data_IF_031868335759
#
_entry.id   IF_031868335759
#
_cell.length_a   1.000
_cell.length_b   1.000
_cell.length_c   1.000
_cell.angle_alpha   90.00
_cell.angle_beta   90.00
_cell.angle_gamma   90.00
#
_symmetry.space_group_name_H-M   'P 1'
#
loop_
_entity.id
_entity.type
_entity.pdbx_description
1 polymer ?
#
# COMPACT_ATOMS: atom_id res chain seq x y z
N UNK A 1 9.85 -61.65 -33.77
CA UNK A 1 8.55 -61.30 -33.54
C UNK A 1 8.12 -60.94 -32.18
N UNK A 2 9.43 -60.75 -30.62
CA UNK A 2 8.89 -60.46 -29.87
C UNK A 2 8.73 -59.04 -29.40
N UNK A 3 9.94 -58.26 -30.53
CA UNK A 3 9.98 -56.64 -30.43
C UNK A 3 8.67 -55.61 -30.98
N UNK A 4 8.34 -56.72 -32.00
CA UNK A 4 7.06 -55.88 -32.77
C UNK A 4 6.14 -55.44 -31.31
N UNK A 5 5.77 -57.18 -30.67
CA UNK A 5 4.94 -57.01 -29.64
C UNK A 5 4.62 -55.67 -28.83
N UNK A 6 5.96 -55.71 -28.10
CA UNK A 6 6.17 -54.96 -26.78
C UNK A 6 5.97 -53.16 -27.73
N UNK A 7 6.58 -52.86 -28.61
CA UNK A 7 6.05 -51.67 -29.37
C UNK A 7 4.23 -51.58 -30.15
N UNK A 8 3.63 -52.39 -30.07
CA UNK A 8 2.28 -52.50 -29.68
C UNK A 8 1.92 -52.42 -28.51
N UNK A 9 2.08 -53.09 -27.93
CA UNK A 9 2.02 -52.38 -26.20
C UNK A 9 1.88 -51.31 -25.74
N UNK A 10 2.99 -50.82 -25.96
CA UNK A 10 3.40 -49.31 -25.43
C UNK A 10 2.50 -48.58 -26.60
N UNK A 11 2.18 -48.18 -27.52
CA UNK A 11 1.33 -47.46 -28.33
C UNK A 11 -0.21 -47.53 -27.85
N UNK A 12 -0.37 -49.18 -27.22
CA UNK A 12 -2.01 -49.22 -26.67
C UNK A 12 -1.96 -48.58 -25.88
N UNK A 13 -1.23 -48.58 -24.55
CA UNK A 13 -1.11 -47.80 -23.67
C UNK A 13 -0.71 -46.21 -23.37
N UNK A 14 -0.38 -45.83 -24.22
CA UNK A 14 -0.24 -44.61 -24.19
C UNK A 14 -1.33 -43.98 -25.15
N UNK A 15 -2.59 -44.46 -26.13
CA UNK A 15 -3.58 -44.32 -26.72
C UNK A 15 -4.42 -44.28 -25.28
N UNK A 16 -4.45 -45.22 -24.77
CA UNK A 16 -5.33 -45.49 -23.56
C UNK A 16 -4.93 -44.13 -22.45
N UNK A 17 -3.61 -43.69 -22.16
CA UNK A 17 -3.79 -42.30 -21.36
C UNK A 17 -3.97 -41.17 -21.97
N UNK A 18 -3.99 -41.13 -23.27
CA UNK A 18 -4.98 -40.07 -24.19
C UNK A 18 -6.51 -39.37 -23.95
N UNK A 19 -6.95 -40.39 -23.70
CA UNK A 19 -8.46 -40.66 -23.35
C UNK A 19 -9.26 -39.85 -22.08
N UNK A 20 -8.69 -39.33 -21.25
CA UNK A 20 -9.05 -39.26 -19.82
C UNK A 20 -9.45 -37.48 -19.77
N UNK A 21 -9.18 -37.10 -20.97
CA UNK A 21 -9.14 -35.53 -20.88
C UNK A 21 -10.18 -34.75 -22.01
N UNK A 22 -10.96 -35.80 -22.94
CA UNK A 22 -11.94 -35.25 -23.81
C UNK A 22 -13.17 -35.57 -23.68
N UNK A 23 -13.89 -35.92 -22.35
CA UNK A 23 -15.16 -35.76 -22.17
C UNK A 23 -15.91 -34.75 -21.11
N UNK A 24 -15.23 -33.77 -20.62
CA UNK A 24 -16.35 -33.02 -20.31
C UNK A 24 -17.36 -32.22 -21.47
N UNK A 25 -18.51 -32.17 -20.93
CA UNK A 25 -19.41 -32.00 -22.02
C UNK A 25 -19.26 -30.28 -22.06
N UNK A 26 -19.45 -29.14 -23.43
CA UNK A 26 -19.64 -27.92 -22.92
C UNK A 26 -20.63 -27.42 -21.83
N UNK A 27 -21.39 -28.13 -21.81
CA UNK A 27 -22.83 -27.63 -20.55
C UNK A 27 -21.89 -27.76 -18.56
N UNK A 28 -21.13 -28.71 -18.61
CA UNK A 28 -20.28 -28.62 -17.54
C UNK A 28 -19.55 -27.34 -17.61
N UNK A 29 -18.74 -26.94 -17.96
CA UNK A 29 -18.49 -25.79 -18.42
C UNK A 29 -19.29 -24.63 -18.04
N UNK A 30 -20.58 -24.90 -18.48
CA UNK A 30 -21.43 -23.98 -17.98
C UNK A 30 -22.25 -24.13 -16.96
N UNK A 31 -21.86 -24.95 -15.83
CA UNK A 31 -23.02 -24.94 -14.20
C UNK A 31 -22.05 -23.80 -13.45
N UNK A 32 -23.11 -23.32 -13.46
CA UNK A 32 -22.83 -22.34 -12.12
C UNK A 32 -22.06 -23.61 -11.19
N UNK A 33 -21.35 -23.11 -10.31
CA UNK A 33 -20.51 -24.06 -8.88
C UNK A 33 -21.85 -23.92 -8.36
N UNK A 34 -22.09 -25.20 -7.49
CA UNK A 34 -23.59 -25.09 -6.55
C UNK A 34 -23.15 -24.53 -5.57
N UNK A 35 -23.76 -23.83 -5.31
CA UNK A 35 -23.89 -22.75 -3.61
C UNK A 35 -23.46 -23.94 -2.67
N UNK A 36 -22.64 -23.66 -1.80
CA UNK A 36 -22.37 -24.75 -1.21
C UNK A 36 -23.30 -24.46 -0.05
N UNK A 37 -24.23 -25.67 0.63
CA UNK A 37 -25.44 -25.77 1.91
C UNK A 37 -25.14 -24.21 2.77
N UNK A 38 -24.10 -24.11 2.70
CA UNK A 38 -23.68 -22.91 4.28
C UNK A 38 -23.69 -21.28 3.76
N UNK A 39 -23.76 -21.51 2.07
CA UNK A 39 -23.87 -19.63 1.73
C UNK A 39 -25.81 -19.98 1.63
N UNK A 40 -25.82 -20.75 1.37
CA UNK A 40 -27.75 -20.71 1.54
C UNK A 40 -28.46 -20.23 2.50
N UNK A 41 -27.91 -20.55 3.42
CA UNK A 41 -28.33 -20.44 5.27
C UNK A 41 -27.65 -18.95 5.28
N UNK A 42 -26.48 -18.81 4.92
CA UNK A 42 -26.16 -17.26 4.79
C UNK A 42 -27.39 -16.08 4.39
N UNK A 43 -27.31 -16.72 2.87
CA UNK A 43 -28.40 -15.62 2.58
C UNK A 43 -29.70 -15.70 3.16
N UNK A 44 -29.65 -16.88 3.46
CA UNK A 44 -31.45 -16.67 4.33
C UNK A 44 -31.17 -15.58 5.33
N UNK A 45 -30.43 -15.76 6.12
CA UNK A 45 -29.98 -15.29 7.88
C UNK A 45 -29.96 -13.64 7.11
N UNK A 46 -29.41 -13.37 6.05
CA UNK A 46 -29.28 -11.90 5.67
C UNK A 46 -30.71 -11.08 5.06
N UNK A 47 -31.57 -11.96 4.86
CA UNK A 47 -32.66 -11.83 4.45
C UNK A 47 -33.55 -11.58 5.34
N UNK A 48 -33.47 -12.17 6.20
CA UNK A 48 -34.12 -12.61 7.70
C UNK A 48 -34.16 -11.11 8.33
N UNK A 49 -32.61 -10.73 8.81
CA UNK A 49 -32.39 -9.18 8.66
C UNK A 49 -32.42 -8.15 8.14
N UNK A 50 -32.59 -8.03 7.10
CA UNK A 50 -32.98 -7.17 5.51
C UNK A 50 -34.43 -7.24 6.37
N UNK A 51 -35.48 -7.77 6.37
CA UNK A 51 -36.97 -8.04 6.43
C UNK A 51 -37.19 -7.16 7.73
N UNK A 52 -35.94 -7.41 8.73
CA UNK A 52 -36.39 -7.10 9.84
C UNK A 52 -36.31 -5.32 10.38
N UNK A 53 -35.45 -5.20 9.46
CA UNK A 53 -34.46 -3.62 9.58
C UNK A 53 -35.92 -3.37 8.75
N UNK A 54 -36.39 -3.35 7.75
CA UNK A 54 -37.17 -2.56 6.61
C UNK A 54 -38.61 -2.83 8.08
N UNK A 55 -38.74 -3.67 8.56
CA UNK A 55 -39.83 -3.62 9.50
C UNK A 55 -39.63 -2.47 10.37
N UNK A 56 -38.39 -2.77 11.12
CA UNK A 56 -38.01 -1.51 12.45
C UNK A 56 -37.91 -0.11 12.26
N UNK A 57 -37.85 -0.02 10.51
CA UNK A 57 -37.24 1.65 10.25
C UNK A 57 -38.75 1.97 9.72
N UNK A 58 -39.90 1.38 9.23
CA UNK A 58 -40.37 1.49 7.88
C UNK A 58 -39.65 2.24 7.19
N UNK A 59 -38.32 1.63 6.51
CA UNK A 59 -37.72 1.97 5.61
C UNK A 59 -37.39 1.14 4.55
N UNK A 60 -36.53 1.45 3.21
CA UNK A 60 -35.85 0.72 2.27
C UNK A 60 -34.72 0.47 2.99
N UNK A 61 -34.00 -1.01 2.58
CA UNK A 61 -32.71 -1.49 3.05
C UNK A 61 -32.05 -1.82 2.02
N UNK A 62 -31.06 -1.48 2.06
CA UNK A 62 -29.69 -1.91 0.51
C UNK A 62 -28.54 -2.26 0.79
N UNK A 63 -27.70 -2.91 0.38
CA UNK A 63 -26.55 -3.13 0.32
C UNK A 63 -25.63 -2.26 0.19
N UNK A 64 -25.10 -2.23 1.49
CA UNK A 64 -23.74 -0.97 1.16
C UNK A 64 -22.52 -1.73 1.36
N UNK A 65 -21.43 -0.68 0.19
CA UNK A 65 -20.39 -1.43 -0.61
C UNK A 65 -19.38 -0.35 0.12
N UNK A 66 -18.18 -0.92 0.03
CA UNK A 66 -16.84 -0.36 1.19
C UNK A 66 -15.66 -0.08 0.03
N UNK A 67 -15.31 1.05 0.09
CA UNK A 67 -15.01 1.84 -0.75
C UNK A 67 -13.69 1.55 -1.10
N UNK A 68 -12.19 1.26 -0.30
CA UNK A 68 -11.04 0.85 -0.05
C UNK A 68 -10.54 -0.06 0.77
N UNK A 69 -9.62 -0.26 0.57
CA UNK A 69 -8.52 -1.35 1.89
C UNK A 69 -9.06 -3.05 1.71
N UNK A 70 -8.15 -3.67 1.84
CA UNK A 70 -8.10 -5.02 2.02
C UNK A 70 -9.21 -5.81 2.03
N UNK A 71 -10.04 -5.46 2.47
CA UNK A 71 -11.80 -6.16 3.00
C UNK A 71 -13.17 -5.35 2.00
N UNK A 72 -12.96 -5.37 1.03
CA UNK A 72 -13.87 -4.41 -0.26
C UNK A 72 -15.17 -5.59 -0.34
N UNK A 73 -14.87 -6.90 -0.15
CA UNK A 73 -16.57 -7.88 -0.45
C UNK A 73 -17.51 -7.30 0.54
N UNK A 74 -19.21 -7.47 0.14
CA UNK A 74 -20.15 -7.36 0.44
C UNK A 74 -20.43 -8.26 1.73
N UNK A 75 -19.83 -9.36 1.69
CA UNK A 75 -19.80 -10.24 2.57
C UNK A 75 -18.73 -10.89 2.79
N UNK A 76 -18.17 -10.94 4.14
CA UNK A 76 -16.73 -11.05 4.12
C UNK A 76 -16.78 -12.40 5.20
N UNK A 77 -16.10 -13.26 5.57
CA UNK A 77 -16.16 -14.75 6.25
C UNK A 77 -14.92 -14.46 7.08
N UNK A 78 -14.96 -14.26 8.32
CA UNK A 78 -13.76 -13.84 9.31
C UNK A 78 -13.78 -14.68 10.52
N UNK A 79 -12.57 -14.81 10.88
CA UNK A 79 -12.47 -15.85 12.28
C UNK A 79 -11.91 -14.50 13.41
N UNK A 80 -13.49 -14.08 13.86
CA UNK A 80 -13.44 -13.23 15.11
C UNK A 80 -13.06 -13.68 15.99
N UNK A 81 -13.18 -14.89 16.70
CA UNK A 81 -13.10 -15.34 18.06
C UNK A 81 -11.18 -16.18 18.13
N UNK A 82 -11.05 -15.88 17.20
CA UNK A 82 -9.40 -16.24 17.14
C UNK A 82 -9.00 -17.44 17.18
N UNK A 83 -10.17 -18.40 16.71
CA UNK A 83 -9.62 -20.06 16.83
C UNK A 83 -9.31 -20.74 15.48
N UNK A 84 -9.18 -19.86 14.50
CA UNK A 84 -8.18 -20.08 13.07
C UNK A 84 -9.41 -20.39 12.38
N UNK A 85 -10.85 -20.66 12.70
CA UNK A 85 -12.28 -20.98 11.46
C UNK A 85 -12.59 -19.78 11.63
N UNK A 86 -13.32 -19.72 10.04
CA UNK A 86 -13.41 -18.55 9.36
C UNK A 86 -15.73 -18.62 9.88
N UNK A 87 -15.91 -18.77 10.74
CA UNK A 87 -17.55 -19.05 11.03
C UNK A 87 -18.29 -17.60 11.05
N UNK A 88 -17.23 -16.74 11.59
CA UNK A 88 -18.11 -15.31 11.66
C UNK A 88 -18.48 -14.75 9.90
N UNK A 89 -19.52 -14.22 9.63
CA UNK A 89 -19.91 -14.02 8.49
C UNK A 89 -20.19 -12.11 8.94
N UNK A 90 -19.53 -10.96 8.32
CA UNK A 90 -19.98 -9.45 8.04
C UNK A 90 -20.33 -8.92 6.92
N UNK A 91 -21.74 -8.41 7.19
CA UNK A 91 -22.21 -7.74 5.89
C UNK A 91 -22.84 -6.31 6.40
N UNK A 92 -23.06 -5.53 4.76
CA UNK A 92 -23.01 -4.06 5.24
C UNK A 92 -24.19 -3.80 4.38
N UNK A 93 -25.10 -3.01 5.47
CA UNK A 93 -26.33 -2.90 4.74
C UNK A 93 -26.66 -1.32 4.83
N UNK A 94 -27.34 -0.84 3.90
CA UNK A 94 -27.71 0.92 4.56
C UNK A 94 -29.28 0.85 4.66
N UNK A 95 -29.83 1.86 5.42
CA UNK A 95 -31.01 1.77 5.88
C UNK A 95 -31.29 3.06 5.42
N UNK A 96 -32.03 3.89 4.85
CA UNK A 96 -32.41 4.92 4.04
C UNK A 96 -33.74 5.92 5.22
N UNK A 97 -32.76 7.18 5.49
CA UNK A 97 -33.56 7.65 6.32
C UNK A 97 -33.70 8.11 7.51
N UNK A 98 -32.69 7.42 8.13
CA UNK A 98 -32.33 7.16 9.12
C UNK A 98 -31.18 7.80 10.06
N UNK A 99 -30.73 7.93 11.53
CA UNK A 99 -29.55 9.19 11.60
C UNK A 99 -28.21 8.46 11.12
N UNK A 100 -28.18 6.83 11.81
CA UNK A 100 -27.02 5.68 11.71
C UNK A 100 -27.64 4.79 10.26
N UNK A 101 -27.43 5.31 9.15
CA UNK A 101 -27.74 4.69 7.79
C UNK A 101 -27.10 3.62 7.88
N UNK A 102 -25.94 3.55 8.13
CA UNK A 102 -24.67 2.27 7.64
C UNK A 102 -24.77 1.71 8.96
N UNK A 103 -25.29 0.01 8.60
CA UNK A 103 -25.06 -1.01 9.33
C UNK A 103 -24.44 -1.89 8.94
N UNK A 104 -23.18 -2.65 9.92
CA UNK A 104 -22.34 -3.85 10.19
C UNK A 104 -23.05 -4.52 10.69
N UNK A 105 -23.55 -5.81 10.16
CA UNK A 105 -24.25 -7.06 10.82
C UNK A 105 -23.23 -8.06 10.94
N UNK A 106 -22.90 -8.66 11.80
CA UNK A 106 -22.14 -9.60 12.15
C UNK A 106 -22.91 -11.19 12.54
N UNK A 107 -22.61 -12.26 11.64
CA UNK A 107 -23.09 -13.36 11.52
C UNK A 107 -22.25 -14.34 12.28
N UNK A 108 -22.71 -15.34 13.01
CA UNK A 108 -21.63 -16.56 13.46
C UNK A 108 -22.16 -17.99 13.53
N UNK A 109 -21.83 -18.75 12.78
CA UNK A 109 -22.49 -20.12 12.15
C UNK A 109 -22.83 -21.06 13.49
N UNK A 110 -24.09 -21.32 14.07
CA UNK A 110 -24.10 -21.85 14.72
C UNK A 110 -24.46 -23.48 14.36
N UNK A 111 -24.28 -24.46 14.15
CA UNK A 111 -23.92 -25.99 13.77
C UNK A 111 -24.59 -25.75 12.53
N UNK A 112 -25.77 -25.65 11.64
CA UNK A 112 -25.74 -25.16 10.38
C UNK A 112 -26.49 -24.10 9.76
N UNK A 113 -27.00 -23.23 11.33
CA UNK A 113 -27.73 -22.11 10.57
C UNK A 113 -26.83 -20.90 11.18
N UNK A 114 -26.53 -19.53 10.50
CA UNK A 114 -26.70 -18.61 10.86
C UNK A 114 -27.15 -17.70 11.94
N UNK A 115 -26.25 -17.22 12.73
CA UNK A 115 -27.22 -16.45 13.65
C UNK A 115 -26.80 -15.12 13.82
N UNK A 116 -27.62 -13.86 14.13
CA UNK A 116 -26.79 -12.58 14.05
C UNK A 116 -26.20 -11.92 15.38
N UNK A 117 -24.64 -12.34 15.48
CA UNK A 117 -24.05 -12.41 16.94
C UNK A 117 -23.67 -10.42 17.35
N UNK A 118 -23.81 -9.69 16.27
CA UNK A 118 -23.40 -8.13 16.43
C UNK A 118 -23.97 -7.11 15.05
N UNK A 119 -24.25 -6.45 15.67
CA UNK A 119 -24.57 -4.77 14.93
C UNK A 119 -24.16 -4.13 15.33
N UNK A 120 -23.24 -3.39 14.28
CA UNK A 120 -22.36 -1.63 14.30
C UNK A 120 -23.53 -0.72 13.58
N UNK A 121 -23.80 0.29 14.17
CA UNK A 121 -24.30 1.52 13.51
C UNK A 121 -23.44 2.58 13.13
N UNK A 122 -23.69 3.04 11.95
CA UNK A 122 -22.48 4.27 11.61
C UNK A 122 -23.10 5.46 10.99
N UNK A 123 -22.83 6.65 11.63
CA UNK A 123 -23.13 7.59 10.85
C UNK A 123 -22.67 7.85 9.37
N UNK A 124 -22.89 8.59 8.37
CA UNK A 124 -22.57 9.30 7.34
C UNK A 124 -23.04 8.31 5.90
N UNK A 125 -22.13 8.24 4.59
CA UNK A 125 -22.85 8.20 3.55
C UNK A 125 -22.19 6.71 3.14
N UNK A 126 -20.88 6.52 3.25
CA UNK A 126 -20.25 5.26 3.24
C UNK A 126 -19.12 4.53 4.21
N UNK A 127 -19.52 3.28 4.57
CA UNK A 127 -18.38 2.73 4.81
C UNK A 127 -17.11 2.55 4.15
N UNK A 128 -15.44 3.57 4.33
CA UNK A 128 -14.77 3.71 3.45
C UNK A 128 -13.83 2.53 3.39
N UNK A 129 -13.68 2.55 4.82
CA UNK A 129 -12.50 0.93 4.81
C UNK A 129 -12.71 0.07 6.05
N UNK A 130 -12.80 -1.14 6.22
CA UNK A 130 -13.02 -1.98 7.56
C UNK A 130 -11.18 -3.05 7.64
N UNK A 131 -11.34 -3.45 8.96
CA UNK A 131 -9.87 -4.15 9.05
C UNK A 131 -10.63 -4.83 10.53
N UNK A 132 -10.04 -6.09 10.72
CA UNK A 132 -10.19 -7.11 11.71
C UNK A 132 -8.84 -7.62 12.20
N UNK A 133 -8.88 -6.80 13.47
CA UNK A 133 -7.49 -7.10 14.33
C UNK A 133 -7.95 -7.11 15.76
N UNK A 134 -6.99 -7.85 16.45
CA UNK A 134 -6.82 -8.08 18.03
C UNK A 134 -5.94 -6.79 18.28
N UNK A 135 -7.10 -6.28 19.14
CA UNK A 135 -6.63 -4.93 19.71
C UNK A 135 -6.35 -4.92 20.98
N UNK A 136 -7.32 -5.61 21.76
CA UNK A 136 -8.24 -5.99 23.10
C UNK A 136 -7.01 -7.15 24.07
N UNK A 137 -7.52 -7.74 25.15
CA UNK A 137 -6.40 -8.91 25.76
C UNK A 137 -7.44 -10.14 25.30
N UNK A 138 -8.92 -10.25 24.90
CA UNK A 138 -9.85 -11.02 24.90
C UNK A 138 -9.05 -12.29 23.98
N UNK A 139 -8.65 -12.21 23.08
CA UNK A 139 -7.99 -12.71 21.87
C UNK A 139 -9.02 -12.70 20.83
N UNK A 140 -9.84 -12.32 20.81
CA UNK A 140 -11.17 -11.91 19.45
C UNK A 140 -10.37 -10.37 18.63
N UNK A 141 -10.76 -10.58 17.91
CA UNK A 141 -10.89 -9.64 16.64
C UNK A 141 -11.98 -8.53 16.69
N UNK A 142 -11.67 -6.73 17.04
CA UNK A 142 -12.24 -5.89 16.84
C UNK A 142 -12.34 -5.58 15.50
N UNK A 143 -13.59 -4.73 15.09
CA UNK A 143 -13.89 -3.91 14.16
C UNK A 143 -13.43 -2.90 14.00
N UNK A 144 -12.66 -2.36 13.29
CA UNK A 144 -11.83 -1.20 13.07
C UNK A 144 -12.36 -0.73 11.72
N UNK A 145 -13.31 0.44 11.66
CA UNK A 145 -14.24 0.73 10.67
C UNK A 145 -14.24 2.61 10.22
N UNK A 146 -13.63 3.05 8.97
CA UNK A 146 -13.61 4.30 8.58
C UNK A 146 -14.32 4.50 8.02
N UNK A 147 -15.71 5.20 8.62
CA UNK A 147 -16.40 5.72 8.34
C UNK A 147 -16.35 7.16 7.41
N UNK A 148 -16.83 7.11 6.06
CA UNK A 148 -17.14 8.51 5.44
C UNK A 148 -18.19 9.40 5.73
N UNK A 149 -18.06 10.48 6.52
CA UNK A 149 -19.41 11.00 7.09
C UNK A 149 -19.67 11.90 5.40
N UNK A 150 -19.14 13.12 5.15
CA UNK A 150 -18.90 13.72 3.95
C UNK A 150 -17.23 13.40 2.98
N UNK A 151 -17.07 14.36 1.82
CA UNK A 151 -16.35 14.70 1.02
C UNK A 151 -15.56 15.08 1.80
N UNK A 152 -14.09 14.23 2.02
CA UNK A 152 -12.85 14.59 2.63
C UNK A 152 -13.14 14.64 4.44
N UNK A 153 -14.33 14.24 4.81
CA UNK A 153 -14.65 14.10 6.21
C UNK A 153 -14.54 12.50 6.48
N UNK A 154 -13.60 11.78 7.58
CA UNK A 154 -13.89 10.30 7.89
C UNK A 154 -13.50 10.64 9.69
N UNK A 155 -15.04 9.34 9.98
CA UNK A 155 -14.52 8.76 11.37
C UNK A 155 -14.09 7.43 11.17
N UNK A 156 -12.78 7.21 12.79
CA UNK A 156 -12.90 6.37 12.93
C UNK A 156 -13.46 5.71 14.41
N UNK A 157 -13.97 4.62 13.89
CA UNK A 157 -14.42 3.47 15.32
C UNK A 157 -13.48 2.35 15.21
N UNK A 158 -13.62 1.76 16.47
CA UNK A 158 -13.20 0.52 17.13
C UNK A 158 -14.34 -0.11 17.89
N UNK A 159 -14.22 -1.09 17.26
CA UNK A 159 -15.95 -1.52 17.75
C UNK A 159 -15.50 -3.49 18.23
N UNK A 160 -15.75 -3.51 20.15
CA UNK A 160 -15.43 -4.81 20.24
C UNK A 160 -16.77 -5.41 20.13
N UNK A 161 -16.94 -6.81 19.86
CA UNK A 161 -18.47 -7.63 19.90
C UNK A 161 -18.44 -8.20 21.79
N UNK A 162 -17.55 -8.26 22.35
CA UNK A 162 -17.45 -8.78 23.69
C UNK A 162 -17.88 -8.53 24.47
N UNK A 163 -18.85 -7.28 24.34
CA UNK A 163 -20.04 -6.95 25.45
C UNK A 163 -21.32 -7.44 24.53
N UNK A 164 -21.28 -8.59 23.53
CA UNK A 164 -22.47 -9.45 22.89
C UNK A 164 -22.68 -10.49 24.37
N UNK A 165 -23.09 -10.02 25.64
CA UNK A 165 -23.79 -10.86 26.83
C UNK A 165 -24.09 -11.87 26.18
N UNK A 166 -23.52 -13.17 26.47
CA UNK A 166 -24.05 -14.47 26.27
C UNK A 166 -24.98 -14.81 27.95
N UNK A 167 -26.27 -14.36 27.70
CA UNK A 167 -27.09 -14.46 28.93
C UNK A 167 -26.54 -15.82 30.18
N UNK A 168 -27.12 -15.61 31.04
CA UNK A 168 -26.56 -15.82 32.32
C UNK A 168 -27.16 -17.37 32.19
N UNK A 169 -27.69 -17.84 31.36
CA UNK A 169 -27.62 -20.00 30.44
C UNK A 169 -26.55 -19.74 29.85
N UNK A 170 -25.74 -19.29 28.94
CA UNK A 170 -24.62 -19.36 28.38
C UNK A 170 -25.32 -20.12 26.70
N UNK A 171 -26.18 -19.47 26.58
CA UNK A 171 -26.96 -19.21 25.34
C UNK A 171 -26.78 -17.72 24.50
N UNK A 172 -25.64 -17.57 23.32
CA UNK A 172 -26.09 -16.74 22.61
C UNK A 172 -27.41 -16.55 22.59
N UNK A 173 -27.78 -14.83 22.65
CA UNK A 173 -29.06 -14.15 22.52
C UNK A 173 -28.96 -13.47 21.30
N UNK A 174 -28.26 -14.04 20.23
CA UNK A 174 -28.54 -13.36 19.12
C UNK A 174 -30.05 -14.09 18.45
N UNK A 175 -30.80 -13.62 18.52
CA UNK A 175 -31.97 -14.02 17.74
C UNK A 175 -32.32 -15.21 17.15
N UNK A 176 -33.32 -15.87 18.32
CA UNK A 176 -33.40 -17.72 17.71
C UNK A 176 -33.98 -17.54 16.10
N UNK A 177 -33.76 -18.66 15.49
CA UNK A 177 -34.37 -18.72 14.00
C UNK A 177 -36.00 -18.22 13.57
N UNK A 178 -36.77 -18.55 14.40
CA UNK A 178 -37.80 -18.70 14.37
C UNK A 178 -38.32 -17.39 14.71
N UNK A 179 -37.92 -16.55 15.78
CA UNK A 179 -38.30 -15.25 15.55
C UNK A 179 -38.38 -14.19 14.28
N UNK A 180 -39.34 -13.06 14.09
CA UNK A 180 -39.41 -12.13 13.15
C UNK A 180 -39.13 -10.99 13.75
N UNK A 181 -38.72 -10.94 14.77
CA UNK A 181 -38.13 -9.56 15.81
C UNK A 181 -36.77 -9.80 15.99
N UNK A 182 -36.24 -8.94 15.32
CA UNK A 182 -35.06 -8.86 16.27
C UNK A 182 -34.81 -7.67 16.96
N UNK A 183 -34.34 -7.80 18.28
CA UNK A 183 -33.82 -6.96 19.04
C UNK A 183 -32.47 -6.26 19.17
N UNK A 184 -32.40 -5.23 17.70
CA UNK A 184 -30.75 -4.51 17.79
C UNK A 184 -30.42 -3.60 18.55
N UNK A 185 -31.03 -3.77 19.51
CA UNK A 185 -31.15 -2.61 20.81
C UNK A 185 -29.86 -3.74 22.02
N UNK A 186 -29.77 -4.98 21.78
CA UNK A 186 -29.16 -5.70 21.97
C UNK A 186 -27.71 -6.28 21.75
N UNK A 187 -27.59 -5.92 20.43
CA UNK A 187 -26.90 -6.52 19.63
C UNK A 187 -25.27 -5.42 19.10
N UNK A 188 -25.60 -3.85 19.56
CA UNK A 188 -24.90 -3.15 19.89
C UNK A 188 -23.07 -3.85 20.53
N UNK A 189 -22.00 -3.69 19.83
CA UNK A 189 -20.95 -3.85 20.59
C UNK A 189 -20.56 -2.21 21.26
N UNK A 190 -19.66 -2.67 21.80
CA UNK A 190 -19.10 -1.16 22.47
C UNK A 190 -18.32 -0.79 21.53
N UNK A 191 -18.34 0.81 22.16
CA UNK A 191 -17.58 1.60 20.87
C UNK A 191 -16.88 2.36 21.29
N UNK A 192 -15.59 2.76 20.73
CA UNK A 192 -14.82 3.64 21.14
C UNK A 192 -14.50 4.28 19.77
N UNK A 193 -14.83 5.92 20.27
CA UNK A 193 -15.18 6.70 19.31
C UNK A 193 -13.73 7.71 18.82
N UNK A 194 -12.54 7.50 17.45
CA UNK A 194 -12.23 8.18 17.46
C UNK A 194 -12.37 9.23 16.07
N UNK A 195 -12.37 10.66 16.55
CA UNK A 195 -12.58 11.65 15.71
C UNK A 195 -12.15 12.10 14.57
N UNK A 196 -11.96 11.62 13.50
CA UNK A 196 -11.54 12.51 11.70
C UNK A 196 -10.34 11.73 12.10
N UNK A 197 -10.00 11.03 10.71
CA UNK A 197 -8.49 10.80 10.35
C UNK A 197 -8.55 11.43 8.67
N UNK A 198 -7.35 11.79 8.19
CA UNK A 198 -7.51 12.19 6.83
C UNK A 198 -7.03 10.78 6.06
N UNK A 199 -7.46 10.95 4.77
CA UNK A 199 -6.92 9.98 3.98
C UNK A 199 -6.27 10.10 2.71
N UNK A 200 -5.19 9.61 2.71
CA UNK A 200 -4.04 9.95 1.78
C UNK A 200 -4.45 9.86 0.22
N UNK A 201 -4.01 10.14 -0.73
CA UNK A 201 -4.16 10.25 -2.10
C UNK A 201 -3.81 8.80 -2.58
N UNK A 202 -2.93 7.95 -1.98
CA UNK A 202 -3.05 6.80 -2.73
C UNK A 202 -4.02 5.46 -2.38
N UNK A 203 -5.23 6.06 -1.84
CA UNK A 203 -6.25 5.31 -1.14
C UNK A 203 -6.19 5.25 -0.08
N UNK A 204 -5.26 5.01 0.84
CA UNK A 204 -4.68 4.79 2.32
C UNK A 204 -5.36 5.51 3.68
N UNK A 205 -6.29 5.16 4.49
CA UNK A 205 -6.20 5.84 5.29
C UNK A 205 -5.35 6.46 6.07
N UNK A 206 -5.38 7.41 7.21
CA UNK A 206 -4.70 8.24 7.95
C UNK A 206 -4.36 6.89 9.34
N UNK A 207 -4.88 6.09 8.85
CA UNK A 207 -5.01 5.45 10.27
C UNK A 207 -3.67 3.58 10.19
N UNK A 208 -3.26 3.47 11.32
CA UNK A 208 -2.42 2.55 10.74
C UNK A 208 -2.69 1.56 11.63
N UNK A 209 -2.47 0.39 11.70
CA UNK A 209 -2.43 -1.11 13.17
C UNK A 209 -1.32 -1.65 13.10
N UNK A 210 -0.67 -1.31 14.13
CA UNK A 210 0.65 -1.82 14.05
C UNK A 210 1.19 -2.28 15.62
N UNK A 211 1.80 -3.23 15.84
CA UNK A 211 2.66 -3.43 17.25
C UNK A 211 3.98 -2.34 17.19
N UNK A 212 3.53 -1.06 17.43
CA UNK A 212 5.00 0.25 17.02
C UNK A 212 5.32 0.23 18.58
N UNK A 213 5.21 -0.21 19.41
CA UNK A 213 5.93 0.09 20.99
C UNK A 213 6.61 -1.44 21.01
N UNK A 214 6.80 -1.99 20.47
CA UNK A 214 6.82 -3.40 20.61
C UNK A 214 6.32 -4.23 21.31
N UNK A 215 5.61 -4.16 22.35
CA UNK A 215 5.02 -4.75 23.58
C UNK A 215 3.73 -6.50 22.82
N UNK A 216 3.81 -6.46 22.07
CA UNK A 216 2.63 -7.67 21.32
C UNK A 216 1.65 -7.76 20.96
N UNK A 217 0.99 -6.08 21.66
CA UNK A 217 -0.48 -5.84 21.05
C UNK A 217 -0.17 -4.78 19.67
N UNK A 218 -1.50 -4.77 19.36
CA UNK A 218 -1.64 -4.28 18.26
C UNK A 218 -2.24 -2.91 18.38
N UNK A 219 -1.13 -1.44 18.54
CA UNK A 219 -1.56 -0.18 18.35
C UNK A 219 -2.92 0.64 16.95
N UNK A 220 -3.45 1.53 17.30
CA UNK A 220 -3.66 2.09 16.30
C UNK A 220 -2.98 3.64 16.15
N UNK A 221 -2.21 3.71 14.78
CA UNK A 221 -1.97 5.22 14.68
C UNK A 221 -2.93 5.73 13.75
N UNK A 222 -2.89 7.04 15.02
CA UNK A 222 -4.30 7.85 13.91
C UNK A 222 -3.23 9.06 13.55
N UNK A 223 -3.33 9.48 11.70
CA UNK A 223 -2.63 10.53 11.43
C UNK A 223 -3.94 11.80 11.05
N UNK A 224 -3.51 13.11 11.50
CA UNK A 224 -4.50 13.93 11.57
C UNK A 224 -3.87 15.08 10.87
N UNK A 225 -4.12 15.75 9.84
CA UNK A 225 -3.39 16.90 8.91
C UNK A 225 -4.63 17.93 9.02
N UNK A 226 -4.43 19.12 9.53
CA UNK A 226 -5.15 19.88 9.60
C UNK A 226 -4.51 21.09 7.79
N UNK A 227 -5.72 21.18 7.08
CA UNK A 227 -6.01 21.88 6.11
C UNK A 227 -4.87 23.51 6.28
N UNK A 228 -5.14 24.18 7.61
CA UNK A 228 -4.80 25.32 7.94
C UNK A 228 -2.84 25.37 8.28
N UNK A 229 -2.15 24.00 8.10
CA UNK A 229 -0.86 23.48 8.17
C UNK A 229 -0.30 23.91 9.43
N UNK A 230 -1.11 24.20 10.58
CA UNK A 230 -0.64 24.67 12.04
C UNK A 230 -0.29 23.53 12.86
N UNK A 231 -1.35 22.59 12.82
CA UNK A 231 -1.63 21.40 13.88
C UNK A 231 -1.76 20.31 13.51
N UNK A 232 -1.24 19.43 12.72
CA UNK A 232 -0.67 18.31 12.13
C UNK A 232 -0.30 17.27 13.32
N UNK A 233 -0.87 16.06 13.69
CA UNK A 233 -0.04 14.84 14.17
C UNK A 233 -0.44 13.82 14.33
N UNK A 234 0.28 12.90 14.62
CA UNK A 234 0.29 11.74 14.91
C UNK A 234 -0.62 11.01 16.53
N UNK A 235 -1.26 10.45 16.80
CA UNK A 235 -1.53 9.81 17.70
C UNK A 235 -1.67 8.31 18.16
N UNK A 236 -1.15 7.20 19.03
CA UNK A 236 -1.08 6.53 19.12
C UNK A 236 -2.04 6.09 20.64
N UNK A 237 -2.68 5.09 19.77
CA UNK A 237 -3.52 4.86 20.66
C UNK A 237 -3.79 2.62 21.04
N UNK A 238 -3.76 3.02 22.51
CA UNK A 238 -3.40 1.21 22.41
C UNK A 238 -4.44 0.98 23.80
N UNK A 239 -4.79 -0.43 24.08
CA UNK A 239 -5.19 -1.08 24.78
C UNK A 239 -4.69 -1.11 26.43
N UNK A 240 -5.35 -0.37 26.92
CA UNK A 240 -4.43 -0.07 28.46
C UNK A 240 -6.09 -0.49 29.50
N UNK A 241 -5.73 -1.08 30.78
CA UNK A 241 -6.66 -1.25 31.36
C UNK A 241 -8.29 -1.41 31.49
N UNK A 242 -8.24 -1.97 30.57
CA UNK A 242 -9.49 -2.66 30.06
C UNK A 242 -10.53 -1.70 29.11
N UNK A 243 -9.62 -0.43 28.21
CA UNK A 243 -10.36 0.35 27.65
C UNK A 243 -8.94 0.94 26.41
N UNK A 244 -9.45 1.23 25.27
CA UNK A 244 -8.41 2.13 24.78
C UNK A 244 -7.85 3.24 25.33
N UNK A 245 -6.70 3.70 25.07
CA UNK A 245 -6.16 5.11 26.10
C UNK A 245 -5.09 5.50 24.99
N UNK A 246 -5.10 6.49 24.69
CA UNK A 246 -3.88 7.23 23.58
C UNK A 246 -3.00 7.18 25.18
N UNK A 247 -1.41 6.78 24.37
CA UNK A 247 -0.24 6.17 24.51
C UNK A 247 0.97 7.39 24.07
N UNK A 248 0.76 8.31 23.22
CA UNK A 248 1.36 9.65 22.92
C UNK A 248 0.97 10.39 21.79
N UNK A 249 1.27 11.73 21.55
CA UNK A 249 1.12 12.58 20.46
C UNK A 249 2.52 12.63 20.12
N UNK A 250 2.48 13.04 18.69
CA UNK A 250 3.79 13.43 17.82
C UNK A 250 3.46 14.54 17.27
N UNK A 251 3.60 15.74 16.70
CA UNK A 251 3.73 16.79 15.96
C UNK A 251 4.30 15.99 14.65
N UNK A 252 3.63 16.25 13.59
CA UNK A 252 4.15 16.35 11.68
C UNK A 252 4.43 17.79 11.59
N UNK A 253 5.24 17.99 10.61
CA UNK A 253 5.94 19.19 10.09
C UNK A 253 5.27 20.37 9.41
N UNK A 254 5.56 21.16 10.14
CA UNK A 254 4.46 22.30 10.33
C UNK A 254 4.37 22.96 8.15
N UNK A 255 3.09 23.45 7.74
CA UNK A 255 2.85 23.48 6.40
C UNK A 255 2.16 22.44 5.71
N UNK A 256 2.05 21.52 6.29
CA UNK A 256 1.98 20.15 5.30
C UNK A 256 -0.26 20.76 5.24
N UNK A 257 -0.86 20.57 4.35
CA UNK A 257 -2.28 20.50 3.85
C UNK A 257 -3.22 19.83 3.95
N UNK A 258 -2.28 18.56 3.00
CA UNK A 258 -3.48 17.22 2.63
C UNK A 258 -2.29 16.05 3.19
N UNK A 259 -2.45 14.85 3.36
CA UNK A 259 -2.12 13.58 3.10
C UNK A 259 -1.97 12.69 2.07
N UNK A 260 -0.23 12.53 1.79
CA UNK A 260 -0.33 12.10 0.30
C UNK A 260 -0.25 10.56 0.52
N UNK A 261 0.53 10.27 1.26
CA UNK A 261 0.92 8.50 1.22
C UNK A 261 0.81 8.15 2.70
N UNK A 262 0.94 7.46 3.11
CA UNK A 262 1.04 6.62 4.62
C UNK A 262 1.76 4.85 3.92
N UNK A 263 3.09 4.63 4.79
CA UNK A 263 3.64 3.44 4.69
C UNK A 263 4.48 2.80 5.86
N UNK A 264 3.57 1.95 6.81
CA UNK A 264 4.04 1.51 7.93
C UNK A 264 5.25 0.40 7.24
N UNK A 265 6.54 0.48 7.59
CA UNK A 265 8.13 -0.22 7.48
C UNK A 265 8.70 -0.36 8.85
N UNK A 266 10.22 -0.13 8.68
CA UNK A 266 11.05 -0.15 9.48
C UNK A 266 12.27 0.52 9.23
N UNK A 267 12.75 0.97 10.96
CA UNK A 267 13.81 1.96 10.86
C UNK A 267 15.12 0.74 10.63
N UNK A 268 16.28 1.55 10.25
CA UNK A 268 17.74 0.67 10.01
C UNK A 268 17.90 0.15 11.12
N UNK A 269 18.93 -0.67 11.17
CA UNK A 269 19.07 -1.60 12.80
C UNK A 269 18.54 -2.33 13.15
N UNK A 270 19.53 -3.18 14.35
CA UNK A 270 19.27 -4.50 15.22
C UNK A 270 18.97 -4.17 16.45
N UNK A 271 17.52 -4.60 17.03
CA UNK A 271 16.52 -4.77 16.01
C UNK A 271 15.63 -3.44 15.37
N UNK A 272 15.48 -3.79 14.32
CA UNK A 272 14.35 -3.09 13.84
C UNK A 272 13.22 -2.60 14.41
N UNK A 273 13.18 -1.27 14.60
CA UNK A 273 11.76 -0.65 15.30
C UNK A 273 10.74 -0.91 14.11
N UNK A 274 9.63 -0.73 14.13
CA UNK A 274 8.49 0.14 13.26
C UNK A 274 8.74 1.41 13.23
N UNK A 275 8.16 1.82 11.94
CA UNK A 275 8.19 3.42 11.72
C UNK A 275 7.04 3.88 10.36
N UNK A 276 6.59 4.80 10.47
CA UNK A 276 5.32 5.29 9.64
C UNK A 276 6.08 6.46 8.77
N UNK A 277 5.95 5.96 7.72
CA UNK A 277 6.62 6.92 6.50
C UNK A 277 5.34 7.67 5.92
N UNK A 278 5.65 8.86 6.65
CA UNK A 278 4.06 9.73 5.98
C UNK A 278 4.77 10.77 5.32
N UNK A 279 4.36 10.82 4.27
CA UNK A 279 4.50 11.77 2.85
C UNK A 279 3.09 12.84 3.18
N UNK A 280 3.29 13.95 3.25
CA UNK A 280 2.15 15.13 3.38
C UNK A 280 2.40 16.32 2.06
N UNK A 281 1.66 16.80 1.15
CA UNK A 281 1.93 18.34 0.35
C UNK A 281 1.49 19.27 1.62
N UNK A 282 2.55 20.34 0.95
CA UNK A 282 3.32 21.74 1.13
C UNK A 282 1.78 22.43 0.63
N UNK A 283 1.39 23.51 0.67
CA UNK A 283 0.98 24.49 0.44
C UNK A 283 1.67 25.35 -0.97
N UNK A 284 2.96 24.91 -0.89
CA UNK A 284 3.43 25.46 -2.15
C UNK A 284 3.33 24.74 -3.38
N UNK A 285 2.96 23.22 -2.86
CA UNK A 285 3.13 21.73 -4.12
C UNK A 285 4.51 21.02 -3.69
N UNK A 286 5.41 21.62 -2.75
CA UNK A 286 6.10 20.80 -2.42
C UNK A 286 6.05 19.02 -1.50
N UNK A 287 6.79 18.24 -1.33
CA UNK A 287 6.21 17.57 -0.39
C UNK A 287 7.20 17.16 1.12
N UNK A 288 6.20 17.40 1.97
CA UNK A 288 7.01 16.60 3.02
C UNK A 288 7.64 15.40 3.51
N UNK A 289 8.28 14.33 3.72
CA UNK A 289 8.27 13.10 4.88
C UNK A 289 8.56 13.41 5.77
N UNK A 290 7.78 12.86 7.11
CA UNK A 290 7.51 12.62 8.19
C UNK A 290 8.24 11.04 8.66
N UNK A 291 9.08 10.83 9.21
CA UNK A 291 8.70 9.48 9.96
C UNK A 291 9.32 9.30 11.51
N UNK A 292 8.10 8.62 11.74
CA UNK A 292 7.56 8.46 13.02
C UNK A 292 7.59 7.17 13.60
N UNK A 293 8.30 6.89 14.91
CA UNK A 293 8.62 6.11 15.52
C UNK A 293 8.53 5.95 17.18
N UNK A 294 8.14 4.42 17.10
CA UNK A 294 8.05 4.59 18.84
C UNK A 294 9.70 4.07 19.60
N UNK A 295 10.22 5.48 20.40
CA UNK A 295 11.27 5.31 20.44
C UNK A 295 11.35 5.50 22.01
N UNK A 296 12.57 4.61 22.80
CA UNK A 296 12.58 5.50 24.35
C UNK A 296 11.69 5.71 25.35
N UNK A 297 10.21 4.66 24.47
CA UNK A 297 9.34 5.07 25.47
C UNK A 297 8.38 5.77 24.81
N UNK A 298 8.72 6.74 23.95
CA UNK A 298 7.74 7.77 23.32
C UNK A 298 7.75 7.89 22.04
N UNK A 299 6.65 8.41 21.63
CA UNK A 299 6.43 8.85 19.76
C UNK A 299 7.31 9.90 19.94
N UNK A 300 8.01 9.70 18.45
CA UNK A 300 8.99 10.61 18.34
C UNK A 300 9.12 10.69 16.41
N UNK A 301 8.62 12.09 15.91
CA UNK A 301 9.35 12.32 14.48
C UNK A 301 10.85 12.49 14.36
N UNK A 302 11.55 11.83 13.38
CA UNK A 302 12.79 11.82 13.34
C UNK A 302 14.02 12.67 12.34
N UNK A 303 12.25 13.68 11.80
CA UNK A 303 12.27 14.36 10.69
C UNK A 303 11.98 15.80 10.89
N UNK A 304 11.74 16.07 12.12
CA UNK A 304 12.06 17.35 11.89
C UNK A 304 12.80 18.21 12.45
N UNK A 305 13.18 19.31 12.39
CA UNK A 305 14.28 20.26 12.59
C UNK A 305 13.49 21.08 13.67
N UNK A 306 14.20 21.99 14.59
CA UNK A 306 14.38 22.73 15.62
C UNK A 306 12.76 23.71 15.63
N UNK A 307 12.96 24.23 14.35
CA UNK A 307 11.11 24.70 13.93
C UNK A 307 10.42 24.16 13.69
N UNK A 308 10.13 22.46 13.79
CA UNK A 308 9.19 21.97 13.59
C UNK A 308 8.39 21.84 11.99
N UNK A 309 9.05 21.70 11.13
CA UNK A 309 9.76 21.64 9.73
C UNK A 309 10.45 20.08 9.40
N UNK A 310 9.84 19.35 8.70
CA UNK A 310 10.71 18.06 8.17
C UNK A 310 12.17 18.77 7.45
N UNK A 311 12.98 18.32 7.57
CA UNK A 311 14.37 18.07 6.53
C UNK A 311 14.02 17.31 5.48
N UNK A 312 13.21 16.60 5.44
CA UNK A 312 13.04 15.80 4.35
C UNK A 312 11.99 16.24 3.37
N UNK A 313 12.15 17.31 2.34
CA UNK A 313 11.25 17.99 1.79
C UNK A 313 11.67 17.81 0.17
N UNK A 314 10.82 17.58 -0.54
CA UNK A 314 10.99 17.59 -1.85
C UNK A 314 10.27 18.28 -2.59
N UNK A 315 11.51 19.33 -3.45
CA UNK A 315 10.73 20.67 -4.02
C UNK A 315 11.83 20.18 -5.44
N UNK A 316 10.59 20.34 -6.05
CA UNK A 316 10.91 20.58 -8.08
C UNK A 316 10.74 19.30 -8.39
N UNK A 317 10.96 18.11 -7.72
CA UNK A 317 10.93 16.86 -8.58
C UNK A 317 10.33 16.23 -7.12
N UNK A 318 8.69 16.27 -6.93
CA UNK A 318 7.99 15.67 -5.95
C UNK A 318 7.52 14.56 -6.46
N UNK A 319 7.43 13.74 -7.48
CA UNK A 319 6.56 12.30 -7.84
C UNK A 319 7.96 10.93 -7.19
N UNK A 320 8.92 11.04 -6.95
CA UNK A 320 9.20 10.04 -5.91
C UNK A 320 9.15 9.89 -4.48
N UNK A 321 8.91 8.67 -4.13
CA UNK A 321 8.34 8.39 -3.16
C UNK A 321 9.18 7.81 -2.11
N UNK A 322 9.14 7.61 -0.32
CA UNK A 322 10.15 6.22 0.01
C UNK A 322 9.97 5.25 -0.48
N UNK A 323 10.65 4.47 -0.65
CA UNK A 323 11.11 3.21 -1.39
C UNK A 323 12.02 2.39 -0.56
N UNK A 324 12.21 0.95 -0.84
CA UNK A 324 13.25 0.23 -0.66
C UNK A 324 13.88 -0.06 -2.53
N UNK A 325 14.23 0.48 -2.02
CA UNK A 325 15.64 0.85 -3.42
C UNK A 325 16.78 -0.26 -3.71
N UNK A 326 17.31 -0.85 -2.67
CA UNK A 326 18.19 -1.36 -2.33
C UNK A 326 18.03 -3.08 -1.93
N UNK A 327 16.59 -3.26 -1.76
CA UNK A 327 16.01 -4.44 -1.59
C UNK A 327 16.35 -5.03 0.34
N UNK A 328 16.45 -3.95 1.03
CA UNK A 328 16.58 -4.87 2.50
C UNK A 328 15.79 -4.72 3.78
N UNK A 329 14.60 -4.16 3.01
CA UNK A 329 13.11 -4.20 3.28
C UNK A 329 13.26 -2.79 4.45
N UNK A 330 13.90 -2.57 4.28
CA UNK A 330 13.91 -0.65 4.99
C UNK A 330 13.56 0.14 3.81
N UNK A 331 12.43 1.58 4.08
CA UNK A 331 12.59 2.81 3.06
C UNK A 331 13.74 3.74 3.53
N UNK A 332 14.27 3.67 2.21
CA UNK A 332 15.00 4.97 2.13
C UNK A 332 14.20 6.09 2.07
N UNK A 333 14.54 7.25 1.82
CA UNK A 333 13.81 8.37 1.83
C UNK A 333 14.58 9.30 0.34
N UNK A 334 13.93 9.39 -0.70
CA UNK A 334 14.61 9.99 -1.45
C UNK A 334 14.30 11.65 -1.33
N UNK A 335 16.12 12.21 -2.07
CA UNK A 335 16.39 13.57 -2.24
C UNK A 335 16.82 14.05 -2.98
N UNK A 336 15.90 14.44 -3.79
CA UNK A 336 16.53 15.09 -5.14
C UNK A 336 16.98 16.40 -5.60
N UNK A 337 18.50 16.20 -6.18
CA UNK A 337 19.15 17.15 -6.61
C UNK A 337 19.38 17.54 -7.61
N UNK A 338 19.10 19.22 -7.97
CA UNK A 338 19.10 19.46 -9.45
C UNK A 338 20.35 19.60 -9.88
N UNK A 339 20.93 18.79 -10.54
CA UNK A 339 21.96 19.02 -11.82
C UNK A 339 22.09 20.69 -12.55
N UNK A 340 23.51 20.65 -12.67
CA UNK A 340 24.08 21.99 -13.17
C UNK A 340 24.02 21.70 -14.43
N UNK A 341 23.30 22.86 -15.49
CA UNK A 341 22.74 22.67 -16.81
C UNK A 341 23.76 23.93 -17.70
N UNK A 342 24.44 24.01 -18.59
CA UNK A 342 25.34 24.16 -19.75
C UNK A 342 24.13 25.08 -20.43
N UNK A 343 24.61 26.05 -21.06
CA UNK A 343 23.53 26.82 -22.07
C UNK A 343 22.64 27.67 -21.82
N UNK A 344 21.80 28.09 -22.59
CA UNK A 344 20.64 29.04 -22.17
C UNK A 344 19.44 27.97 -22.64
N UNK A 345 19.44 26.73 -23.38
CA UNK A 345 18.10 25.63 -23.50
C UNK A 345 18.18 25.12 -22.36
N UNK A 346 17.42 25.86 -20.97
CA UNK A 346 17.17 25.33 -19.75
C UNK A 346 15.72 24.48 -19.64
N UNK A 347 15.67 23.57 -20.88
CA UNK A 347 14.00 23.05 -21.30
C UNK A 347 14.26 21.66 -20.44
N UNK A 348 14.97 21.45 -19.58
CA UNK A 348 14.99 19.86 -19.52
C UNK A 348 15.68 19.84 -17.86
N UNK A 349 15.49 19.88 -17.09
CA UNK A 349 16.04 19.55 -15.58
C UNK A 349 16.48 18.26 -15.22
N UNK A 350 17.26 17.66 -14.64
CA UNK A 350 18.21 16.63 -14.11
C UNK A 350 18.30 16.45 -13.11
N UNK A 351 17.95 15.23 -12.61
CA UNK A 351 17.97 15.34 -10.92
C UNK A 351 19.10 13.76 -10.73
N UNK A 352 19.35 13.94 -9.64
CA UNK A 352 20.05 12.62 -9.28
C UNK A 352 19.17 12.80 -7.49
N UNK A 353 18.89 11.36 -7.46
CA UNK A 353 18.22 11.19 -6.18
C UNK A 353 19.43 10.74 -5.68
N UNK A 354 19.54 11.15 -4.17
CA UNK A 354 20.43 10.46 -3.16
C UNK A 354 18.79 9.56 -2.13
N UNK A 355 19.33 8.35 -1.91
CA UNK A 355 18.64 7.73 -1.07
C UNK A 355 19.24 7.41 0.10
N UNK A 356 18.47 7.82 1.60
CA UNK A 356 18.70 7.66 2.32
C UNK A 356 17.82 7.13 3.54
N UNK A 357 18.49 6.42 4.54
CA UNK A 357 17.75 5.72 5.84
C UNK A 357 17.99 6.58 6.98
N UNK A 358 16.54 6.62 7.81
CA UNK A 358 17.02 6.64 9.62
C UNK A 358 17.58 5.50 10.15
N UNK A 359 18.01 5.66 10.92
CA UNK A 359 18.07 4.28 12.04
C UNK A 359 17.36 4.44 13.31
N UNK A 360 17.15 4.38 14.59
CA UNK A 360 17.04 4.33 15.57
C UNK A 360 17.38 5.53 16.56
N UNK A 361 18.44 5.26 16.24
CA UNK A 361 19.34 6.94 16.50
C UNK A 361 18.91 8.02 16.19
N UNK A 362 17.91 8.25 15.27
CA UNK A 362 17.87 9.98 14.11
C UNK A 362 19.21 9.51 13.42
N UNK A 363 19.24 8.93 13.29
CA UNK A 363 20.86 9.18 12.04
C UNK A 363 20.23 8.52 10.79
N UNK A 364 20.67 9.90 9.70
CA UNK A 364 20.14 9.97 8.77
C UNK A 364 21.42 9.19 7.87
N UNK A 365 21.50 7.81 6.99
CA UNK A 365 22.33 7.66 6.59
C UNK A 365 22.15 7.74 5.11
N UNK A 366 23.14 7.86 3.95
CA UNK A 366 23.15 7.75 2.38
C UNK A 366 23.44 6.16 2.24
N UNK A 367 22.49 5.54 1.44
CA UNK A 367 22.37 4.67 0.61
C UNK A 367 23.25 4.25 -0.60
N UNK A 368 22.72 5.40 -1.75
CA UNK A 368 22.92 5.39 -2.81
C UNK A 368 22.36 6.63 -3.31
N UNK A 369 23.06 7.14 -4.51
CA UNK A 369 22.94 8.04 -5.38
C UNK A 369 22.56 7.12 -6.71
N UNK A 370 20.98 7.63 -7.68
CA UNK A 370 20.45 7.28 -8.92
C UNK A 370 20.19 8.50 -9.48
N UNK A 371 20.28 8.07 -11.05
CA UNK A 371 19.66 9.02 -11.69
C UNK A 371 18.39 8.10 -12.44
N UNK A 372 17.31 8.80 -12.45
CA UNK A 372 16.34 8.44 -12.85
C UNK A 372 15.43 8.68 -14.59
N UNK A 373 15.31 7.70 -15.77
CA UNK A 373 14.86 8.25 -16.68
C UNK A 373 13.33 7.98 -16.84
N UNK A 374 12.50 7.71 -16.18
CA UNK A 374 11.36 7.92 -16.12
C UNK A 374 10.67 7.60 -17.49
N UNK A 375 10.86 8.13 -18.07
CA UNK A 375 10.31 7.94 -19.55
C UNK A 375 10.72 6.48 -20.42
N UNK A 376 11.94 6.51 -20.21
CA UNK A 376 12.25 5.40 -20.79
C UNK A 376 12.48 3.75 -19.70
N UNK A 377 12.19 4.08 -18.49
CA UNK A 377 11.75 3.43 -17.35
C UNK A 377 12.98 1.96 -16.63
N UNK A 378 14.25 3.27 -17.14
CA UNK A 378 14.90 2.80 -16.49
C UNK A 378 16.02 4.19 -15.70
N UNK A 379 16.53 2.99 -14.22
CA UNK A 379 17.52 4.29 -14.26
C UNK A 379 18.88 3.22 -13.79
N UNK A 380 20.15 4.07 -13.51
CA UNK A 380 21.56 4.29 -12.88
C UNK A 380 21.67 4.45 -11.85
N UNK A 381 22.22 3.34 -11.27
CA UNK A 381 23.44 4.19 -10.12
C UNK A 381 24.35 4.50 -10.06
N UNK A 382 24.73 5.65 -9.34
CA UNK A 382 25.64 6.61 -9.61
C UNK A 382 26.96 6.37 -8.78
N UNK A 383 28.05 6.18 -9.33
CA UNK A 383 29.25 6.06 -8.69
C UNK A 383 29.38 7.30 -7.41
N UNK A 384 30.04 6.68 -6.55
CA UNK A 384 30.34 8.00 -5.22
C UNK A 384 30.80 9.05 -5.76
N UNK A 385 32.20 9.11 -6.93
CA UNK A 385 33.07 9.55 -7.43
C UNK A 385 32.74 10.78 -8.63
N UNK A 386 31.03 10.26 -8.96
CA UNK A 386 30.42 11.01 -9.63
C UNK A 386 29.57 12.27 -9.23
N UNK A 387 29.15 11.76 -7.78
CA UNK A 387 28.41 13.20 -7.38
C UNK A 387 29.28 14.31 -7.51
N UNK A 388 28.52 15.42 -7.64
CA UNK A 388 29.11 16.81 -7.56
C UNK A 388 29.82 16.78 -9.21
N UNK A 389 30.35 16.08 -9.87
CA UNK A 389 30.83 16.07 -10.83
C UNK A 389 30.52 16.14 -12.58
N UNK A 390 29.19 15.83 -12.53
CA UNK A 390 28.67 15.64 -13.64
C UNK A 390 27.72 16.47 -13.73
N UNK A 391 26.80 16.43 -15.07
CA UNK A 391 25.81 16.83 -15.30
C UNK A 391 25.48 15.80 -16.49
N UNK A 392 24.03 16.34 -17.05
CA UNK A 392 23.23 15.68 -17.59
C UNK A 392 22.54 15.95 -18.71
N UNK A 393 22.53 15.69 -20.09
CA UNK A 393 21.76 16.11 -21.49
C UNK A 393 20.92 15.02 -22.21
N UNK A 394 20.12 15.72 -22.99
CA UNK A 394 19.67 14.65 -23.71
C UNK A 394 19.38 15.22 -25.30
N UNK A 395 19.64 13.98 -26.46
CA UNK A 395 19.63 14.34 -27.76
C UNK A 395 18.99 13.30 -28.24
N UNK A 396 17.61 13.60 -28.70
CA UNK A 396 16.57 12.80 -29.79
C UNK A 396 16.50 13.49 -30.90
N UNK A 397 17.66 14.20 -31.53
CA UNK A 397 17.60 14.65 -32.79
C UNK A 397 17.52 13.34 -34.26
N UNK A 398 18.24 12.11 -33.19
CA UNK A 398 18.22 10.73 -34.33
C UNK A 398 16.79 10.16 -34.48
N UNK A 399 15.83 10.02 -35.38
CA UNK A 399 14.54 8.96 -35.56
C UNK A 399 15.02 8.08 -34.95
N UNK A 400 14.42 7.48 -33.69
CA UNK A 400 13.70 6.44 -33.28
C UNK A 400 14.86 6.07 -32.33
N UNK A 401 15.73 6.45 -32.22
CA UNK A 401 16.54 6.60 -31.01
C UNK A 401 16.57 7.93 -30.02
N UNK A 402 16.54 7.07 -28.50
CA UNK A 402 16.90 8.72 -27.60
C UNK A 402 18.43 8.23 -26.99
N UNK A 403 18.82 9.34 -26.58
CA UNK A 403 20.18 9.33 -25.76
C UNK A 403 20.52 10.50 -24.87
N UNK A 404 20.50 9.94 -23.88
CA UNK A 404 20.97 10.64 -22.46
C UNK A 404 22.69 10.48 -22.38
N UNK A 405 22.52 11.63 -22.62
CA UNK A 405 24.22 11.97 -22.46
C UNK A 405 25.26 12.14 -20.45
N UNK A 406 26.02 11.22 -20.25
CA UNK A 406 26.47 12.11 -18.67
C UNK A 406 27.99 12.63 -19.50
N UNK A 407 28.20 13.97 -18.99
CA UNK A 407 29.00 14.22 -19.14
C UNK A 407 29.86 15.04 -17.91
N UNK A 408 31.22 15.34 -17.74
CA UNK A 408 31.95 15.79 -16.48
C UNK A 408 31.28 17.28 -16.62
N UNK A 409 31.20 17.78 -15.43
CA UNK A 409 31.07 19.38 -15.36
C UNK A 409 32.01 19.63 -14.85
N UNK A 410 32.55 20.83 -15.82
CA UNK A 410 33.84 21.78 -16.06
C UNK A 410 33.71 23.22 -15.58
N UNK A 411 32.47 23.32 -15.06
CA UNK A 411 31.67 25.19 -14.43
C UNK A 411 31.32 25.43 -15.60
N UNK A 412 30.30 26.80 -14.94
CA UNK A 412 29.48 27.44 -15.73
C UNK A 412 29.91 27.77 -17.51
N UNK A 413 31.49 28.38 -17.28
CA UNK A 413 31.84 28.84 -18.85
C UNK A 413 32.52 27.92 -19.20
N UNK A 414 32.51 26.53 -19.17
CA UNK A 414 33.14 25.79 -20.33
C UNK A 414 31.87 24.69 -20.50
N UNK A 415 32.60 24.11 -21.48
CA UNK A 415 31.40 23.28 -22.50
C UNK A 415 31.36 22.00 -21.15
N UNK A 416 30.63 20.84 -21.33
CA UNK A 416 30.82 19.84 -20.21
C UNK A 416 31.23 19.16 -21.37
N UNK A 417 32.09 17.84 -20.77
CA UNK A 417 32.91 16.72 -21.37
C UNK A 417 32.01 15.71 -21.59
N UNK A 418 31.60 15.00 -22.53
CA UNK A 418 30.69 13.86 -22.68
C UNK A 418 31.81 12.81 -22.34
N UNK A 419 31.58 11.51 -21.50
CA UNK A 419 32.14 10.49 -21.16
C UNK A 419 31.69 9.53 -21.20
N UNK A 420 29.79 8.87 -21.10
CA UNK A 420 28.95 7.99 -21.24
C UNK A 420 27.67 8.80 -21.99
N UNK A 421 27.21 7.75 -23.02
CA UNK A 421 26.11 8.00 -23.37
C UNK A 421 25.08 7.17 -23.48
N UNK A 422 24.38 6.41 -22.99
CA UNK A 422 23.16 5.30 -22.96
C UNK A 422 21.85 5.39 -23.94
N UNK A 423 21.76 4.94 -24.85
CA UNK A 423 20.87 4.83 -26.12
C UNK A 423 19.63 3.84 -25.70
N UNK A 424 18.60 4.17 -26.14
CA UNK A 424 17.37 3.47 -26.38
C UNK A 424 16.98 3.99 -27.69
N UNK A 425 16.98 2.39 -28.45
CA UNK A 425 16.33 2.61 -29.82
C UNK A 425 15.53 1.10 -30.32
N UNK A 426 14.97 1.18 -31.46
CA UNK A 426 13.77 -0.41 -31.53
C UNK A 426 14.62 -0.87 -31.90
N UNK A 427 14.17 -2.61 -31.46
CA UNK A 427 14.81 -3.99 -32.01
C UNK A 427 14.95 -3.72 -32.99
N UNK A 428 14.28 -3.14 -33.95
CA UNK A 428 14.40 -3.35 -35.75
C UNK A 428 15.86 -2.85 -35.76
N UNK A 429 16.32 -2.02 -35.25
CA UNK A 429 17.36 -0.83 -35.33
C UNK A 429 18.39 -1.82 -34.64
N UNK A 430 18.70 -2.68 -34.11
CA UNK A 430 19.93 -3.65 -33.53
C UNK A 430 20.90 -3.65 -34.05
N UNK A 431 21.31 -3.75 -35.27
CA UNK A 431 22.44 -3.58 -36.43
C UNK A 431 23.43 -2.22 -35.68
N UNK A 432 22.61 -1.09 -35.49
CA UNK A 432 23.10 -0.13 -34.81
C UNK A 432 24.25 -0.45 -33.53
N UNK A 433 24.19 -1.23 -32.88
CA UNK A 433 24.79 -1.42 -31.91
C UNK A 433 26.13 -1.78 -32.64
N UNK A 434 26.06 -2.76 -33.45
CA UNK A 434 27.62 -3.06 -33.95
C UNK A 434 28.28 -2.04 -34.77
N UNK A 435 27.11 -1.65 -35.55
CA UNK A 435 27.82 -0.03 -36.76
C UNK A 435 28.20 1.13 -35.83
N UNK A 436 27.93 1.06 -35.14
CA UNK A 436 28.60 2.28 -34.33
C UNK A 436 29.57 2.28 -32.41
N UNK A 437 29.70 1.02 -32.81
CA UNK A 437 31.09 0.24 -31.32
C UNK A 437 30.02 0.93 -30.44
N UNK A 438 29.01 0.15 -30.26
CA UNK A 438 28.31 0.68 -28.95
C UNK A 438 28.02 -0.86 -28.44
N UNK A 439 27.92 -0.93 -26.86
CA UNK A 439 27.82 -2.21 -26.14
C UNK A 439 26.46 -2.51 -25.47
N UNK A 440 26.22 -4.25 -26.32
CA UNK A 440 24.82 -3.85 -25.29
C UNK A 440 24.71 -3.97 -23.45
N UNK A 441 23.63 -3.04 -23.29
CA UNK A 441 22.86 -3.28 -21.41
C UNK A 441 22.06 -4.51 -21.75
N UNK A 442 20.56 -4.04 -22.15
CA UNK A 442 19.42 -4.79 -22.03
C UNK A 442 19.00 -4.35 -23.24
N UNK A 443 18.35 -5.75 -23.99
CA UNK A 443 17.81 -6.11 -24.68
C UNK A 443 16.20 -6.54 -24.22
N UNK A 444 14.87 -6.01 -24.75
CA UNK A 444 13.53 -6.16 -24.33
C UNK A 444 12.91 -6.85 -25.51
N UNK A 445 11.47 -7.34 -25.39
CA UNK A 445 10.92 -7.53 -27.26
C UNK A 445 10.79 -6.31 -28.03
N UNK A 446 10.98 -5.21 -27.98
CA UNK A 446 10.84 -4.01 -29.45
C UNK A 446 11.61 -2.86 -28.74
N UNK A 447 12.12 -3.53 -27.55
CA UNK A 447 13.25 -1.97 -27.29
C UNK A 447 14.92 -2.50 -26.92
N UNK A 448 16.24 -1.96 -27.45
CA UNK A 448 17.31 -1.90 -27.30
C UNK A 448 17.87 -1.48 -26.22
N UNK A 449 18.63 -1.48 -25.09
CA UNK A 449 19.50 -0.21 -24.36
C UNK A 449 20.89 -0.96 -24.62
N UNK A 450 21.33 0.36 -25.00
CA UNK A 450 22.79 0.14 -25.57
C UNK A 450 23.74 1.28 -25.05
N UNK A 451 24.93 1.73 -24.66
CA UNK A 451 25.68 2.45 -24.21
C UNK A 451 26.93 2.36 -25.09
N UNK A 452 27.69 3.75 -24.84
CA UNK A 452 29.13 4.04 -25.28
C UNK A 452 29.92 4.98 -24.60
N UNK A 453 30.93 4.42 -23.84
CA UNK A 453 32.44 5.43 -23.45
C UNK A 453 32.75 6.43 -24.03
N UNK A 454 32.79 7.28 -23.91
CA UNK A 454 33.21 8.69 -24.66
C UNK A 454 34.57 9.11 -24.19
N UNK A 455 35.26 10.31 -24.93
CA UNK A 455 36.20 11.20 -24.18
C UNK A 455 37.73 10.39 -23.25
N UNK A 456 38.08 11.46 -22.82
CA UNK A 456 39.28 11.28 -22.20
C UNK A 456 39.05 10.80 -20.38
N UNK A 457 38.08 11.21 -20.06
CA UNK A 457 38.10 10.88 -18.55
C UNK A 457 37.81 9.50 -18.07
N UNK A 458 38.59 9.19 -17.16
CA UNK A 458 37.94 7.67 -16.74
C UNK A 458 37.23 8.33 -15.49
N UNK A 459 36.04 7.62 -16.05
CA UNK A 459 34.65 7.53 -14.99
C UNK A 459 35.14 6.04 -13.88
N UNK A 460 36.05 5.39 -13.86
CA UNK A 460 35.75 4.35 -12.82
C UNK A 460 34.92 3.27 -13.37
N UNK A 461 34.12 2.97 -14.73
CA UNK A 461 33.29 1.85 -14.85
C UNK A 461 33.96 1.46 -15.93
N UNK A 462 33.59 -0.13 -15.94
CA UNK A 462 34.12 -0.85 -16.96
C UNK A 462 32.27 -1.16 -17.76
N UNK A 463 32.38 -1.68 -18.87
CA UNK A 463 30.87 -2.23 -19.69
C UNK A 463 30.36 -3.40 -18.54
N UNK A 464 31.18 -4.07 -18.00
CA UNK A 464 29.75 -4.84 -17.13
C UNK A 464 29.56 -4.37 -15.97
N UNK A 465 30.57 -3.12 -15.43
CA UNK A 465 30.05 -2.71 -13.93
C UNK A 465 29.05 -1.81 -14.20
N UNK A 466 28.98 -1.14 -15.57
CA UNK A 466 27.46 -0.27 -16.26
C UNK A 466 26.65 -1.62 -15.86
N UNK A 467 26.60 -2.47 -16.72
CA UNK A 467 25.99 -3.37 -16.95
C UNK A 467 24.68 -4.10 -15.31
N UNK A 468 25.80 -3.75 -14.28
CA UNK A 468 24.98 -4.02 -13.82
C UNK A 468 24.66 -3.56 -12.81
N UNK A 469 24.52 -1.79 -12.86
CA UNK A 469 24.28 -0.65 -12.30
C UNK A 469 23.15 -0.13 -12.92
N UNK A 470 22.64 -0.52 -14.65
CA UNK A 470 21.28 0.12 -15.15
C UNK A 470 20.17 -0.87 -14.83
N UNK A 471 19.31 -0.21 -14.55
CA UNK A 471 18.31 -1.68 -13.57
C UNK A 471 16.71 -0.85 -14.07
N UNK A 472 15.79 -1.57 -14.01
CA UNK A 472 14.65 -1.25 -14.55
C UNK A 472 13.48 -0.55 -13.22
N UNK A 473 13.38 0.79 -13.51
CA UNK A 473 12.32 1.70 -12.68
C UNK A 473 10.73 0.61 -12.14
N UNK A 474 10.68 0.51 -10.74
CA UNK A 474 9.32 -0.25 -10.40
C UNK A 474 8.42 1.48 -10.49
N UNK A 475 7.49 0.68 -11.10
CA UNK A 475 6.21 1.98 -11.07
C UNK A 475 5.63 2.18 -9.96
N UNK A 476 5.67 1.51 -8.69
CA UNK A 476 5.53 1.79 -7.07
C UNK A 476 6.52 2.50 -6.30
N UNK A 477 7.25 3.37 -6.96
CA UNK A 477 8.27 3.98 -6.32
C UNK A 477 7.68 5.53 -6.82
N UNK A 478 6.80 5.72 -7.75
CA UNK A 478 6.50 6.97 -8.03
C UNK A 478 4.57 7.29 -7.57
N UNK A 479 4.52 8.46 -7.46
CA UNK A 479 3.16 8.68 -7.16
C UNK A 479 2.23 8.32 -8.62
N UNK A 480 0.91 7.87 -8.79
CA UNK A 480 -0.01 8.08 -9.48
C UNK A 480 -0.30 9.44 -10.34
#
# INVERSE_FOLDING_TARGET
>A
MKKKGIVLAMVLVMALTLTGCLFRSPEDLYRQPEKSAGYEKLNEAIRKVRTALELNYAAMVEDAGIVAGDNTASIQLQDLDGDGIRESAVTFLRVSGVTNPLKIVVFTQVGEEYEVTGMVEGEGNLVYSIEYRQINDTGRKELIVNWQISSGAYQLGVYTLDDLTLGDDGATRAVRSDSTQIDFSKLMGSELLLTWCSVASDGSNGARLTDIDQDTRTELAVIRVDSSGINSYVEVFGWRNGAMASLGTVNLSKGITELSRVRLNYLAGQPEPPALYITSTLANGGKAIDVVAWLNGKLTDLTLDESGISREILQGYTEVTPTDINGDYVLEIPTPNLLPSYGENLSNDFWLIDWCQYNKNGHRNHVMTTYHNVSDGWYLEIPENWRDQITISRNDQVTGQREVVFSRWLGEDEEPEPFLSIYRISSSQGNRVTENGWFLLREEENVIYAAQFRGSWDCGLNEQQLRDRVKSIQTSWYYD
#
